data_IF_503492177167
#
_entry.id   IF_503492177167
#
_cell.length_a   1.000
_cell.length_b   1.000
_cell.length_c   1.000
_cell.angle_alpha   90.00
_cell.angle_beta   90.00
_cell.angle_gamma   90.00
#
_symmetry.space_group_name_H-M   'P 1'
#
loop_
_entity.id
_entity.type
_entity.pdbx_description
1 polymer ?
#
# COMPACT_ATOMS: atom_id res chain seq x y z
N UNK A 1 -3.18 -7.72 14.56
CA UNK A 1 -3.04 -6.36 14.50
C UNK A 1 -3.03 -4.84 14.29
N UNK A 2 -2.07 -3.90 14.43
CA UNK A 2 -2.30 -3.12 14.46
C UNK A 2 -2.81 -1.63 13.51
N UNK A 3 -3.89 -0.69 13.25
CA UNK A 3 -4.26 0.29 12.14
C UNK A 3 -4.40 0.95 12.94
N UNK A 4 -4.08 2.54 12.48
CA UNK A 4 -4.18 4.20 12.35
C UNK A 4 -5.84 4.14 12.43
N UNK A 5 -6.41 3.52 11.17
CA UNK A 5 -7.32 3.87 10.72
C UNK A 5 -8.05 3.44 9.65
N UNK A 6 -8.89 3.39 8.92
CA UNK A 6 -9.90 2.86 7.65
C UNK A 6 -10.57 4.09 6.87
N UNK A 7 -9.56 5.04 6.14
CA UNK A 7 -10.42 5.64 5.24
C UNK A 7 -11.49 5.37 4.62
N UNK A 8 -12.78 5.94 4.60
CA UNK A 8 -13.53 5.65 3.41
C UNK A 8 -13.59 6.51 2.02
N UNK A 9 -13.66 5.93 0.53
CA UNK A 9 -13.92 7.18 0.29
C UNK A 9 -12.65 8.26 -0.43
N UNK A 10 -11.53 7.88 -0.09
CA UNK A 10 -10.20 8.78 -0.58
C UNK A 10 -10.36 8.39 -2.00
N UNK A 11 -9.87 9.80 -2.06
CA UNK A 11 -9.78 10.18 -3.67
C UNK A 11 -8.56 10.86 -4.31
N UNK A 12 -7.27 10.35 -3.29
CA UNK A 12 -6.16 10.62 -3.41
C UNK A 12 -5.00 9.80 -3.51
N UNK A 13 -5.81 8.47 -3.07
CA UNK A 13 -4.27 7.04 -2.44
C UNK A 13 -4.82 6.70 -3.74
N UNK A 14 -5.10 6.30 -4.91
CA UNK A 14 -5.23 5.57 -5.77
C UNK A 14 -5.85 6.38 -7.20
N UNK A 15 -6.12 5.52 -7.86
CA UNK A 15 -7.07 5.96 -8.90
C UNK A 15 -8.48 5.49 -8.71
N UNK A 16 -9.92 7.21 -9.21
CA UNK A 16 -11.14 6.39 -8.47
C UNK A 16 -11.52 6.80 -7.28
N UNK A 17 -12.54 5.88 -6.68
CA UNK A 17 -12.28 5.97 -5.09
C UNK A 17 -11.82 4.71 -4.72
N UNK A 18 -11.25 5.03 -3.39
CA UNK A 18 -10.22 4.03 -2.53
C UNK A 18 -10.96 4.08 -0.87
N UNK A 19 -10.76 2.30 -1.14
CA UNK A 19 -10.61 2.58 1.17
C UNK A 19 -9.41 2.42 1.31
N UNK A 20 -9.19 3.32 2.38
CA UNK A 20 -7.69 3.33 2.46
C UNK A 20 -7.64 2.69 4.00
N UNK A 21 -6.65 1.59 4.21
CA UNK A 21 -6.13 0.72 5.47
C UNK A 21 -5.09 1.32 5.65
N UNK A 22 -5.23 2.27 7.13
CA UNK A 22 -3.52 2.93 7.40
C UNK A 22 -3.39 2.12 8.36
N UNK A 23 -2.20 0.66 8.39
CA UNK A 23 -1.34 0.80 9.55
C UNK A 23 -0.77 1.15 10.27
N UNK A 24 -0.31 0.61 11.50
CA UNK A 24 0.16 1.35 12.54
C UNK A 24 1.75 0.72 12.90
N UNK A 25 2.96 1.37 12.82
CA UNK A 25 3.82 0.99 13.63
C UNK A 25 4.74 0.70 12.01
N UNK A 26 6.05 1.49 12.35
CA UNK A 26 6.95 2.29 11.05
C UNK A 26 8.32 2.27 11.27
N UNK A 27 9.13 1.89 10.95
CA UNK A 27 10.34 1.22 11.65
C UNK A 27 11.33 2.88 10.87
N UNK A 28 10.73 3.28 9.71
CA UNK A 28 11.68 4.17 9.16
C UNK A 28 11.91 5.68 9.74
N UNK A 29 10.66 6.33 10.59
CA UNK A 29 10.95 7.80 11.18
C UNK A 29 11.60 8.59 9.65
N UNK A 30 10.96 8.71 9.24
CA UNK A 30 11.58 9.57 7.41
C UNK A 30 11.20 11.30 8.28
N UNK A 31 12.61 12.09 8.20
CA UNK A 31 12.48 13.47 8.52
C UNK A 31 11.44 13.99 7.84
N UNK A 32 10.44 14.87 8.52
CA UNK A 32 9.04 15.11 8.00
C UNK A 32 8.40 14.38 7.43
N UNK A 33 7.76 13.46 7.94
CA UNK A 33 6.53 12.42 7.34
C UNK A 33 5.54 13.09 7.89
N UNK A 34 4.68 13.52 7.02
CA UNK A 34 3.03 13.55 7.54
C UNK A 34 2.31 12.44 8.20
N UNK A 35 2.74 11.04 8.11
CA UNK A 35 2.44 10.31 8.88
C UNK A 35 2.93 9.90 10.30
N UNK A 36 3.65 10.76 11.02
CA UNK A 36 4.46 10.46 11.77
C UNK A 36 3.67 9.82 13.50
N UNK A 37 2.59 9.93 13.22
CA UNK A 37 1.46 9.49 14.24
C UNK A 37 1.36 7.92 14.09
N UNK A 38 1.69 7.43 13.05
CA UNK A 38 2.08 6.09 12.76
C UNK A 38 3.03 5.30 12.92
N UNK A 39 3.82 6.23 13.32
CA UNK A 39 5.90 5.66 14.23
C UNK A 39 5.67 4.50 14.96
N UNK A 40 4.64 5.06 16.17
CA UNK A 40 4.54 3.86 17.38
C UNK A 40 4.20 2.45 16.96
N UNK A 41 4.92 1.32 16.75
CA UNK A 41 4.65 0.25 17.06
C UNK A 41 3.32 -0.48 18.35
N UNK A 42 3.04 0.70 19.34
CA UNK A 42 2.41 0.27 19.28
C UNK A 42 0.83 0.81 20.22
N UNK A 43 1.24 2.00 19.10
CA UNK A 43 -0.18 2.86 18.87
C UNK A 43 -1.27 2.73 18.07
N UNK A 44 -2.09 3.47 17.27
CA UNK A 44 -3.51 2.66 16.84
C UNK A 44 -4.15 1.97 17.39
N UNK A 45 -5.13 1.28 16.79
CA UNK A 45 -6.28 0.27 17.68
C UNK A 45 -5.83 -1.56 17.41
N UNK A 46 -5.82 -2.03 18.25
CA UNK A 46 -5.70 -3.72 17.75
C UNK A 46 -6.87 -4.33 17.55
N UNK A 47 -7.14 -5.02 16.45
CA UNK A 47 -7.84 -6.00 15.54
C UNK A 47 -7.51 -7.64 15.09
N UNK A 48 -8.38 -8.42 15.60
CA UNK A 48 -7.96 -9.55 14.45
C UNK A 48 -8.60 -9.50 13.08
N UNK A 49 -7.57 -10.07 12.26
CA UNK A 49 -7.60 -9.98 11.15
C UNK A 49 -9.31 -10.01 10.42
N UNK A 50 -10.34 -10.57 11.05
CA UNK A 50 -11.32 -11.22 10.70
C UNK A 50 -12.36 -9.62 10.76
N UNK A 51 -12.26 -9.13 11.59
CA UNK A 51 -12.13 -7.61 11.52
C UNK A 51 -12.23 -6.70 11.14
N UNK A 52 -10.68 -6.41 10.68
CA UNK A 52 -10.28 -5.56 9.78
C UNK A 52 -10.96 -6.54 7.93
N UNK A 53 -10.67 -7.15 7.83
CA UNK A 53 -11.69 -7.79 6.38
C UNK A 53 -12.67 -7.69 6.40
N UNK A 54 -13.46 -7.40 7.71
CA UNK A 54 -15.08 -7.39 7.83
C UNK A 54 -15.22 -5.85 7.20
N UNK A 55 -14.45 -5.12 8.18
CA UNK A 55 -14.86 -3.63 7.99
C UNK A 55 -14.46 -3.17 6.57
N UNK A 56 -13.28 -3.75 5.71
CA UNK A 56 -12.77 -3.42 3.88
C UNK A 56 -13.82 -3.80 3.64
N UNK A 57 -14.58 -5.15 3.82
CA UNK A 57 -15.35 -5.97 2.80
C UNK A 57 -16.62 -4.81 2.84
N UNK A 58 -17.41 -4.31 4.16
CA UNK A 58 -18.25 -3.30 4.61
C UNK A 58 -18.24 -1.77 4.00
N UNK A 59 -16.90 -1.46 3.40
CA UNK A 59 -16.91 -0.06 2.86
C UNK A 59 -16.27 -0.16 1.21
N UNK A 60 -15.80 -1.49 1.30
CA UNK A 60 -15.63 -1.77 -0.36
C UNK A 60 -17.23 -1.98 -1.24
N UNK A 61 -17.77 -2.49 -0.64
CA UNK A 61 -19.39 -2.77 -1.32
C UNK A 61 -20.48 -2.15 -0.53
N UNK A 62 -20.28 -0.87 -0.34
CA UNK A 62 -20.91 -0.17 0.37
C UNK A 62 -21.66 0.95 -1.03
N UNK A 63 -23.21 1.48 -1.01
CA UNK A 63 -23.40 1.61 -1.61
C UNK A 63 -23.74 1.72 -3.40
N UNK A 64 -23.41 0.53 -3.70
CA UNK A 64 -23.08 -0.10 -5.24
C UNK A 64 -21.73 0.64 -6.05
N UNK A 65 -21.08 1.50 -5.68
CA UNK A 65 -19.78 1.94 -5.92
C UNK A 65 -18.94 1.25 -6.02
N UNK A 66 -18.22 1.23 -7.39
CA UNK A 66 -16.82 0.49 -7.32
C UNK A 66 -15.60 1.25 -6.50
N UNK A 67 -15.42 0.57 -6.07
CA UNK A 67 -14.00 1.29 -4.62
C UNK A 67 -12.49 0.20 -4.86
N UNK A 68 -11.94 0.61 -4.66
CA UNK A 68 -10.31 0.48 -4.72
C UNK A 68 -9.86 0.01 -3.50
N UNK A 69 -8.76 -0.71 -3.26
CA UNK A 69 -7.85 -0.62 -2.24
C UNK A 69 -6.71 0.12 -1.78
N UNK A 70 -6.52 1.17 -1.00
CA UNK A 70 -5.04 1.62 -0.65
C UNK A 70 -4.40 0.85 0.53
N UNK A 71 -3.17 0.19 0.61
CA UNK A 71 -2.89 0.01 1.57
C UNK A 71 -1.69 1.28 2.05
N UNK A 72 -1.82 1.80 3.33
CA UNK A 72 -0.43 2.68 3.76
C UNK A 72 -0.44 2.90 5.11
N UNK A 73 0.25 4.27 5.36
CA UNK A 73 0.06 4.61 6.86
C UNK A 73 1.36 4.75 7.45
N UNK A 74 2.14 3.88 8.52
CA UNK A 74 2.71 3.32 9.04
C UNK A 74 3.58 2.90 7.77
N UNK A 75 4.46 1.52 8.08
CA UNK A 75 5.06 0.45 6.95
C UNK A 75 4.10 -0.93 6.66
N UNK A 76 3.26 -0.88 5.86
CA UNK A 76 3.12 -2.31 5.62
C UNK A 76 3.70 -3.30 5.34
N UNK A 77 4.77 -3.23 4.74
CA UNK A 77 5.55 -4.48 3.95
C UNK A 77 6.81 -4.56 5.59
N UNK A 78 6.53 -3.87 6.98
CA UNK A 78 7.56 -4.12 7.66
C UNK A 78 7.45 -5.41 8.39
N UNK A 79 8.62 -6.45 8.73
CA UNK A 79 8.15 -7.59 9.59
C UNK A 79 7.35 -8.01 10.72
N UNK A 80 6.96 -6.62 11.42
CA UNK A 80 5.97 -6.62 12.41
C UNK A 80 4.04 -6.84 11.86
N UNK A 81 3.74 -6.38 10.45
CA UNK A 81 2.55 -6.72 9.79
C UNK A 81 2.39 -7.06 8.35
N UNK A 82 3.51 -7.41 7.88
CA UNK A 82 3.50 -7.97 6.28
C UNK A 82 3.14 -9.08 6.37
N UNK A 83 2.70 -10.39 7.40
CA UNK A 83 1.65 -11.06 6.75
C UNK A 83 0.92 -11.28 7.48
N UNK A 84 0.24 -10.02 7.75
CA UNK A 84 -1.25 -9.79 8.17
C UNK A 84 -1.90 -8.68 6.83
N UNK A 85 -0.78 -8.24 6.56
CA UNK A 85 -1.35 -7.50 5.31
C UNK A 85 -1.64 -7.97 4.18
N UNK A 86 -0.12 -9.06 3.76
CA UNK A 86 -0.40 -10.12 2.94
C UNK A 86 -1.69 -11.06 2.87
N UNK A 87 -2.33 -10.90 4.29
CA UNK A 87 -3.26 -12.12 4.38
C UNK A 87 -4.59 -11.54 3.96
N UNK A 88 -4.92 -10.07 4.24
CA UNK A 88 -5.87 -9.24 4.15
C UNK A 88 -5.75 -9.29 2.76
N UNK A 89 -4.80 -9.01 1.81
CA UNK A 89 -4.81 -8.62 0.30
C UNK A 89 -5.36 -9.56 -0.01
N UNK A 90 -4.71 -11.00 0.41
CA UNK A 90 -5.25 -12.38 -0.34
C UNK A 90 -6.64 -11.94 -0.54
N UNK A 91 -7.37 -12.10 1.03
CA UNK A 91 -8.64 -12.13 1.48
C UNK A 91 -9.59 -11.14 0.50
N UNK A 92 -9.20 -10.09 0.85
CA UNK A 92 -9.26 -8.61 -0.69
C UNK A 92 -9.83 -9.56 -1.77
N UNK A 93 -9.09 -10.08 -2.48
CA UNK A 93 -8.81 -10.72 -4.04
C UNK A 93 -9.37 -11.51 -4.17
N UNK A 94 -9.85 -12.47 -2.88
CA UNK A 94 -10.85 -13.60 -3.28
C UNK A 94 -11.95 -12.94 -3.43
N UNK A 95 -12.59 -12.34 -2.52
CA UNK A 95 -13.77 -12.05 -2.46
C UNK A 95 -14.27 -10.73 -3.66
N UNK A 96 -12.91 -9.77 -3.69
CA UNK A 96 -13.07 -8.98 -5.31
C UNK A 96 -12.16 -8.85 -6.12
N UNK A 97 -12.40 -9.80 -7.08
CA UNK A 97 -11.19 -10.19 -7.55
C UNK A 97 -10.61 -9.38 -8.71
N UNK A 98 -11.55 -8.07 -8.92
CA UNK A 98 -11.19 -7.05 -9.84
C UNK A 98 -11.16 -5.73 -9.49
N UNK A 99 -11.33 -6.03 -8.33
CA UNK A 99 -9.77 -4.81 -7.17
C UNK A 99 -8.65 -4.36 -7.55
N UNK A 100 -8.23 -3.44 -7.72
CA UNK A 100 -7.48 -2.77 -8.20
C UNK A 100 -6.33 -2.21 -6.00
N UNK A 101 -5.62 -2.91 -5.90
CA UNK A 101 -4.58 -2.70 -5.09
C UNK A 101 -3.95 -1.70 -5.07
N UNK A 102 -3.54 -0.84 -4.49
CA UNK A 102 -2.32 0.31 -4.18
C UNK A 102 -1.78 0.06 -2.92
N UNK A 103 -0.53 -0.15 -2.90
CA UNK A 103 0.58 -0.26 -1.81
C UNK A 103 2.06 0.89 -1.81
N UNK A 104 1.91 0.99 -0.41
CA UNK A 104 2.76 2.38 -0.38
C UNK A 104 4.03 1.58 0.88
N UNK A 105 5.39 1.70 0.44
CA UNK A 105 5.93 1.31 1.42
C UNK A 105 7.89 2.21 1.31
N UNK A 106 8.48 2.26 2.61
CA UNK A 106 9.48 2.90 2.64
C UNK A 106 10.26 1.93 2.15
N UNK A 107 10.54 1.06 2.19
CA UNK A 107 11.22 -0.10 1.61
C UNK A 107 11.72 0.28 -0.02
N UNK A 108 12.50 0.45 -0.87
CA UNK A 108 12.99 0.37 -2.10
C UNK A 108 12.43 -1.23 -2.55
N UNK A 109 12.23 -1.07 -3.50
CA UNK A 109 11.58 -2.36 -4.56
C UNK A 109 13.04 -3.26 -4.27
N UNK A 110 14.01 -2.85 -4.64
CA UNK A 110 15.70 -3.58 -4.55
C UNK A 110 16.05 -4.24 -3.40
N UNK A 111 15.71 -3.28 -1.99
CA UNK A 111 15.66 -3.69 -0.60
C UNK A 111 14.04 -5.30 -0.62
N UNK A 112 13.11 -5.02 -1.16
CA UNK A 112 12.06 -6.24 -1.25
C UNK A 112 12.58 -7.09 -1.43
N UNK A 113 12.86 -7.19 -2.98
CA UNK A 113 13.79 -8.39 -3.66
C UNK A 113 14.65 -9.20 -3.08
N UNK A 114 15.76 -8.91 -1.97
CA UNK A 114 16.65 -9.00 -1.58
C UNK A 114 16.40 -9.55 -0.08
N UNK A 115 15.19 -9.73 0.39
CA UNK A 115 14.57 -10.35 1.71
C UNK A 115 14.48 -11.68 1.85
N UNK A 116 14.48 -12.22 2.92
CA UNK A 116 14.39 -13.71 3.06
C UNK A 116 12.97 -14.44 3.19
N UNK A 117 11.99 -13.64 2.88
CA UNK A 117 10.33 -13.82 2.17
C UNK A 117 10.29 -13.59 1.23
N UNK A 118 11.26 -13.82 -0.05
CA UNK A 118 11.26 -13.96 -1.36
C UNK A 118 10.00 -14.00 -2.36
N UNK A 119 9.16 -15.26 -1.49
CA UNK A 119 8.33 -16.18 -2.31
C UNK A 119 6.78 -15.32 -1.58
N UNK A 120 6.94 -14.77 -0.66
CA UNK A 120 5.09 -14.07 -0.13
C UNK A 120 5.73 -12.45 -0.80
N UNK A 121 6.76 -12.46 -0.48
CA UNK A 121 7.16 -10.81 -1.97
C UNK A 121 6.61 -11.16 -3.01
N UNK A 122 7.22 -12.01 -3.83
CA UNK A 122 6.32 -12.63 -5.21
C UNK A 122 4.98 -12.54 -5.06
N UNK A 123 4.65 -13.03 -3.93
CA UNK A 123 3.34 -13.41 -4.67
C UNK A 123 2.16 -11.78 -3.97
N UNK A 124 2.64 -11.32 -3.20
CA UNK A 124 2.23 -10.02 -2.79
C UNK A 124 2.20 -9.16 -4.39
N UNK A 125 3.09 -9.08 -5.03
CA UNK A 125 3.42 -8.44 -6.47
C UNK A 125 2.59 -8.58 -6.95
N UNK A 126 2.05 -9.92 -7.24
CA UNK A 126 0.77 -11.04 -8.09
C UNK A 126 -0.53 -10.34 -8.09
N UNK A 127 -0.53 -9.95 -6.83
CA UNK A 127 -1.82 -9.12 -6.25
C UNK A 127 -1.95 -8.25 -6.37
N UNK A 128 -0.69 -6.61 -6.77
CA UNK A 128 -0.91 -5.49 -6.42
C UNK A 128 -1.17 -5.17 -7.73
N UNK A 129 -1.85 -3.61 -7.96
CA UNK A 129 -2.03 -3.21 -8.96
C UNK A 129 -1.15 -2.60 -9.27
N UNK A 130 -0.82 -1.67 -7.89
CA UNK A 130 0.35 -0.66 -8.05
C UNK A 130 1.72 -1.04 -7.10
N UNK A 131 2.17 -0.25 -7.34
CA UNK A 131 3.35 -0.25 -5.81
C UNK A 131 3.97 0.76 -5.65
N UNK A 132 4.07 1.44 -4.59
CA UNK A 132 5.13 2.98 -4.79
C UNK A 132 6.24 2.62 -3.15
N UNK A 133 7.40 3.11 -3.61
CA UNK A 133 8.49 2.34 -3.03
C UNK A 133 9.26 3.76 -2.82
N UNK A 134 10.14 3.70 -1.57
CA UNK A 134 10.81 4.40 -1.39
C UNK A 134 10.80 4.86 -0.10
N UNK A 135 11.56 5.45 0.58
CA UNK A 135 11.76 5.99 1.63
C UNK A 135 11.47 7.66 1.80
N UNK A 136 10.20 8.53 2.40
CA UNK A 136 10.36 9.92 1.78
C UNK A 136 11.26 10.59 2.11
N UNK A 137 11.61 11.55 1.61
CA UNK A 137 12.95 12.39 1.86
C UNK A 137 12.47 14.09 1.79
N UNK A 138 12.66 14.82 3.13
CA UNK A 138 11.96 16.07 2.75
C UNK A 138 12.66 16.87 2.03
N UNK A 139 14.09 16.96 1.53
CA UNK A 139 14.98 17.51 0.89
C UNK A 139 14.46 17.46 -0.73
N UNK A 140 13.39 16.17 -1.03
CA UNK A 140 13.20 16.07 -2.79
C UNK A 140 11.79 16.09 -2.33
N UNK A 141 11.11 16.50 -1.63
CA UNK A 141 9.73 17.11 -1.39
C UNK A 141 9.16 17.46 -2.39
N UNK A 142 8.08 17.38 -3.02
CA UNK A 142 7.59 17.91 -4.17
C UNK A 142 6.07 17.57 -4.32
N UNK A 143 5.23 18.48 -4.49
CA UNK A 143 3.97 18.35 -3.88
C UNK A 143 2.79 18.13 -5.78
N UNK A 144 3.65 18.42 -6.51
CA UNK A 144 3.37 18.15 -7.59
C UNK A 144 2.93 16.58 -7.99
N UNK A 145 3.71 15.41 -7.72
CA UNK A 145 3.82 14.64 -8.28
C UNK A 145 2.77 13.69 -7.78
N UNK A 146 2.17 12.72 -9.10
CA UNK A 146 1.21 12.21 -8.75
C UNK A 146 1.51 10.89 -7.50
N UNK A 147 0.75 10.70 -6.99
CA UNK A 147 0.84 9.38 -5.92
C UNK A 147 2.35 9.21 -4.66
N UNK A 148 3.15 10.33 -5.07
CA UNK A 148 4.39 10.49 -3.96
C UNK A 148 4.40 11.93 -3.34
N UNK A 149 5.02 11.75 -2.39
CA UNK A 149 5.56 12.97 -1.38
C UNK A 149 6.79 13.28 -1.75
N UNK A 150 8.03 12.75 -2.50
CA UNK A 150 9.34 13.18 -2.86
C UNK A 150 9.54 12.35 -4.17
N UNK A 151 10.64 12.96 -5.07
CA UNK A 151 11.04 12.77 -6.20
C UNK A 151 11.84 11.38 -6.42
N UNK A 152 12.37 11.33 -5.30
CA UNK A 152 13.03 9.63 -4.91
C UNK A 152 12.39 8.47 -4.96
N UNK A 153 11.10 8.72 -4.84
CA UNK A 153 9.79 7.53 -4.77
C UNK A 153 9.74 7.53 -6.26
N UNK A 154 9.20 6.09 -6.27
CA UNK A 154 9.00 5.32 -7.62
C UNK A 154 7.75 4.40 -7.39
N UNK A 155 7.14 4.23 -8.85
CA UNK A 155 5.92 3.74 -8.75
C UNK A 155 5.90 2.19 -9.90
N UNK A 156 5.62 1.82 -9.59
CA UNK A 156 5.61 0.33 -9.67
C UNK A 156 4.48 -0.33 -10.26
N UNK A 157 4.32 -0.94 -11.37
CA UNK A 157 3.14 -2.14 -12.30
C UNK A 157 3.79 -3.34 -12.54
N UNK A 158 2.82 -4.21 -13.27
CA UNK A 158 2.74 -4.98 -14.18
C UNK A 158 3.41 -4.36 -15.47
N UNK A 159 4.46 -5.57 -15.97
CA UNK A 159 4.59 -4.99 -17.10
C UNK A 159 3.76 -5.14 -18.31
N UNK A 160 2.59 -5.48 -18.52
CA UNK A 160 1.34 -5.52 -19.33
C UNK A 160 0.30 -5.84 -18.40
N UNK A 161 -0.47 -5.23 -19.14
CA UNK A 161 -1.96 -5.29 -18.40
C UNK A 161 -2.90 -6.48 -18.01
N UNK A 162 -2.29 -7.57 -18.41
CA UNK A 162 -3.01 -8.83 -18.46
C UNK A 162 -2.74 -9.75 -17.88
N UNK A 163 -1.40 -10.34 -17.23
CA UNK A 163 -0.63 -11.25 -16.58
C UNK A 163 -0.03 -10.83 -15.36
N UNK A 164 -0.90 -11.17 -13.65
CA UNK A 164 0.28 -10.97 -12.75
C UNK A 164 1.94 -12.07 -12.69
N UNK A 165 2.44 -10.68 -12.61
CA UNK A 165 3.70 -11.54 -12.74
C UNK A 165 4.50 -11.31 -11.32
N UNK A 166 5.61 -11.99 -10.76
CA UNK A 166 6.31 -11.74 -9.67
C UNK A 166 7.43 -10.69 -9.69
N UNK A 167 7.09 -10.20 -10.92
CA UNK A 167 8.10 -8.83 -11.03
C UNK A 167 6.87 -7.74 -11.55
N UNK A 168 7.27 -6.43 -10.87
CA UNK A 168 6.88 -5.52 -11.36
C UNK A 168 8.01 -4.49 -12.39
N UNK A 169 7.69 -3.74 -13.01
CA UNK A 169 8.01 -2.69 -14.07
C UNK A 169 7.84 -1.26 -13.81
N UNK A 170 9.34 -0.17 -13.11
CA UNK A 170 9.36 0.95 -12.79
C UNK A 170 8.64 1.54 -13.92
N UNK A 171 7.33 2.35 -13.67
CA UNK A 171 6.66 3.32 -14.30
C UNK A 171 6.56 4.81 -14.13
N UNK A 172 7.55 4.91 -13.39
CA UNK A 172 7.61 6.30 -12.65
C UNK A 172 7.56 7.46 -13.18
N UNK A 173 8.60 7.52 -14.62
CA UNK A 173 8.35 8.58 -15.91
C UNK A 173 7.16 8.68 -16.88
N UNK A 174 6.73 6.90 -17.04
CA UNK A 174 5.31 6.72 -17.41
C UNK A 174 4.15 8.07 -17.05
N UNK A 175 4.02 7.44 -15.89
CA UNK A 175 2.65 8.30 -14.49
C UNK A 175 2.80 10.04 -14.49
N UNK A 176 4.31 10.58 -14.68
CA UNK A 176 4.67 11.82 -14.47
C UNK A 176 4.36 12.58 -15.89
N UNK A 177 4.57 12.04 -17.07
CA UNK A 177 4.30 12.41 -18.05
C UNK A 177 2.46 12.65 -18.82
N UNK A 178 1.52 12.14 -17.85
CA UNK A 178 0.25 12.24 -18.02
C UNK A 178 -0.56 13.35 -17.26
#
# INVERSE_FOLDING_TARGET
MRIAGILNNDVVDGDGICVSLWVQGCPHHCKGCHNHHTWDMNGGKEYSLDEVCSMLYSKISADNVQRNLSILGGEPLSPHCFKDVLEIIRRVKLKFPNIKIYLWTGYTYEELLSREDQHEIGELFKLLYMLIDGRYEQDKRNISLKLRGSSNQRIYMHPHNNYPTCYLKDVTDEIDNV
#
